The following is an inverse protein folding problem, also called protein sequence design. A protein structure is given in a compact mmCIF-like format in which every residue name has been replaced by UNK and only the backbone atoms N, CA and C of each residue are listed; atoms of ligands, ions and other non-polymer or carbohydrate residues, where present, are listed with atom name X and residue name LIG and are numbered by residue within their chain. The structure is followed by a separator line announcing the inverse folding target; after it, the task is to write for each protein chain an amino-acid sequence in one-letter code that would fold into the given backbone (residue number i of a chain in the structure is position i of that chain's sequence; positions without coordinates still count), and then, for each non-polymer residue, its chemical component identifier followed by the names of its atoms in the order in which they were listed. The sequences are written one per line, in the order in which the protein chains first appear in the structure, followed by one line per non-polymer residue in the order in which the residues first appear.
data_IF_013923641325
#
_entry.id   IF_013923641325
#
_cell.length_a   1.000
_cell.length_b   1.000
_cell.length_c   1.000
_cell.angle_alpha   90.00
_cell.angle_beta   90.00
_cell.angle_gamma   90.00
#
_symmetry.space_group_name_H-M   'P 1'
#
loop_
_entity.id
_entity.type
_entity.pdbx_description
1 polymer ?
#
# COMPACT_ATOMS: atom_id res chain seq x y z
N UNK A 1 10.44 -4.33 0.59
CA UNK A 1 9.48 -5.35 1.69
C UNK A 1 8.20 -5.66 0.70
N UNK A 2 7.70 -6.90 0.56
CA UNK A 2 6.40 -6.63 -0.04
C UNK A 2 4.87 -6.96 0.98
N UNK A 3 4.00 -6.32 1.16
CA UNK A 3 2.84 -6.61 1.21
C UNK A 3 1.76 -7.44 0.24
N UNK A 4 0.35 -7.02 0.81
CA UNK A 4 -0.80 -7.40 -0.66
C UNK A 4 -1.89 -5.95 0.34
N UNK A 5 -2.29 -5.85 -0.95
CA UNK A 5 -3.43 -4.67 -1.21
C UNK A 5 -5.01 -5.64 -0.68
N UNK A 6 -6.18 -4.64 -0.92
CA UNK A 6 -7.55 -4.80 -0.63
C UNK A 6 -7.77 -6.30 -1.32
N UNK A 7 -7.33 -6.72 -2.44
CA UNK A 7 -7.87 -8.10 -2.88
C UNK A 7 -6.49 -9.47 -2.81
N UNK A 8 -5.64 -8.81 -2.19
CA UNK A 8 -4.83 -9.96 -2.15
C UNK A 8 -3.57 -9.87 -3.22
N UNK A 9 -3.67 -8.96 -3.78
CA UNK A 9 -2.88 -9.04 -4.55
C UNK A 9 -1.02 -8.17 -4.43
N UNK A 10 0.03 -9.26 -4.53
CA UNK A 10 1.03 -8.64 -4.30
C UNK A 10 1.62 -6.94 -4.93
N UNK A 11 2.49 -6.29 -3.41
CA UNK A 11 2.36 -4.84 -3.58
C UNK A 11 3.67 -4.97 -2.90
N UNK A 12 4.45 -3.77 -3.71
CA UNK A 12 5.83 -3.41 -3.74
C UNK A 12 6.28 -2.18 -3.56
N UNK A 13 7.56 -1.86 -3.17
CA UNK A 13 7.53 -0.27 -3.55
C UNK A 13 8.19 -0.17 -5.18
N UNK A 14 7.53 0.59 -5.60
CA UNK A 14 6.81 0.95 -6.92
C UNK A 14 5.84 0.82 -7.61
N UNK A 15 4.73 -0.13 -7.17
CA UNK A 15 3.50 -0.41 -7.09
C UNK A 15 2.86 0.56 -7.33
N UNK A 16 1.90 0.60 -8.69
CA UNK A 16 0.73 1.43 -8.72
C UNK A 16 0.06 1.46 -8.57
N UNK A 17 -0.87 2.22 -7.37
CA UNK A 17 -1.94 1.89 -6.43
C UNK A 17 -3.07 2.97 -7.00
N UNK A 18 -4.11 2.30 -6.78
CA UNK A 18 -5.34 3.43 -5.91
C UNK A 18 -5.55 3.41 -4.68
N UNK A 19 -6.06 4.44 -3.83
CA UNK A 19 -6.38 4.42 -2.43
C UNK A 19 -8.15 4.29 -2.97
N UNK A 20 -8.62 2.97 -2.11
CA UNK A 20 -9.88 2.73 -2.44
C UNK A 20 -10.88 3.68 -1.73
N UNK A 21 -11.83 4.23 -2.53
CA UNK A 21 -13.09 5.24 -1.92
C UNK A 21 -12.72 6.55 -2.00
N UNK A 22 -11.70 6.73 -2.28
CA UNK A 22 -11.12 8.62 -3.07
C UNK A 22 -10.82 8.61 -4.36
N UNK A 23 -10.46 7.42 -5.12
CA UNK A 23 -10.03 8.03 -6.31
C UNK A 23 -8.51 8.14 -6.87
N UNK A 24 -7.88 8.45 -5.92
CA UNK A 24 -6.18 8.73 -5.84
C UNK A 24 -5.74 7.93 -6.29
N UNK A 25 -4.82 8.16 -7.25
CA UNK A 25 -3.43 7.17 -7.51
C UNK A 25 -2.29 7.62 -7.39
N UNK A 26 -1.45 6.85 -7.09
CA UNK A 26 0.10 7.11 -7.16
C UNK A 26 0.71 5.80 -7.14
N UNK A 27 2.16 5.91 -7.15
CA UNK A 27 3.24 4.80 -6.40
C UNK A 27 3.38 4.99 -5.14
N UNK A 28 3.73 3.15 -5.10
CA UNK A 28 4.42 3.15 -3.02
C UNK A 28 5.49 3.53 -3.26
N UNK A 29 6.34 4.82 -2.64
CA UNK A 29 7.51 4.82 -2.32
C UNK A 29 7.99 4.57 -1.07
N UNK A 30 7.19 3.81 -0.30
CA UNK A 30 8.20 3.15 1.44
C UNK A 30 6.62 2.37 2.21
N UNK A 31 7.34 1.30 2.70
CA UNK A 31 6.41 0.39 3.28
C UNK A 31 7.25 0.02 4.78
N UNK A 32 6.44 0.50 5.64
CA UNK A 32 7.18 0.59 6.99
C UNK A 32 6.71 -0.95 7.79
N UNK A 33 7.54 -1.93 8.07
CA UNK A 33 7.17 -2.99 8.29
C UNK A 33 7.84 -3.79 10.06
N UNK A 34 8.53 -2.75 10.11
CA UNK A 34 9.57 -3.08 11.71
C UNK A 34 8.46 -2.96 12.84
N UNK A 35 8.90 -4.51 13.24
CA UNK A 35 8.48 -5.18 14.49
C UNK A 35 6.65 -5.43 14.05
N UNK A 36 6.36 -5.67 12.61
CA UNK A 36 4.57 -5.97 12.55
C UNK A 36 5.00 -7.43 11.61
N UNK A 37 4.03 -8.62 12.28
CA UNK A 37 3.71 -9.74 11.33
C UNK A 37 3.06 -9.35 10.33
N UNK A 38 2.86 -10.00 9.06
CA UNK A 38 2.92 -9.65 7.92
C UNK A 38 0.91 -9.51 8.17
N UNK A 39 0.10 -9.86 9.37
CA UNK A 39 -1.15 -9.82 9.15
C UNK A 39 -1.60 -8.07 10.03
N UNK A 40 -0.86 -7.68 10.69
CA UNK A 40 -0.69 -6.65 11.36
C UNK A 40 -0.37 -5.56 10.21
N UNK A 41 0.39 -5.61 9.27
CA UNK A 41 1.10 -4.96 8.42
C UNK A 41 0.32 -4.50 7.58
N UNK A 42 -0.96 -5.32 7.32
CA UNK A 42 -1.65 -5.56 5.97
C UNK A 42 -2.90 -4.43 6.58
N UNK A 43 -2.57 -4.10 7.63
CA UNK A 43 -4.06 -3.38 8.63
C UNK A 43 -3.49 -1.91 9.22
N UNK A 44 -2.51 -1.58 9.03
CA UNK A 44 -1.58 -0.77 9.75
C UNK A 44 -1.06 0.55 8.67
N UNK A 45 -1.00 1.41 9.19
CA UNK A 45 -1.03 2.90 8.16
C UNK A 45 0.57 2.87 8.32
N UNK A 46 1.00 2.04 6.95
CA UNK A 46 2.45 1.50 6.99
C UNK A 46 2.75 2.14 5.81
N UNK A 47 2.01 2.01 4.07
CA UNK A 47 2.27 2.57 3.08
C UNK A 47 2.44 4.17 2.95
N UNK A 48 2.82 4.89 1.99
CA UNK A 48 3.39 5.88 1.65
C UNK A 48 3.38 6.03 -0.02
N UNK A 49 2.03 6.46 -0.53
CA UNK A 49 2.22 6.79 -1.69
C UNK A 49 2.23 8.50 -2.08
N UNK A 50 2.96 8.34 -3.43
CA UNK A 50 3.66 8.99 -4.08
C UNK A 50 2.41 10.52 -4.33
N UNK A 51 2.54 11.61 -3.95
CA UNK A 51 1.27 12.69 -4.10
C UNK A 51 0.29 12.53 -3.30
N UNK A 52 0.28 12.03 -1.94
CA UNK A 52 -1.13 11.62 -1.32
C UNK A 52 -0.26 11.95 0.25
N UNK A 53 -1.01 12.57 1.32
CA UNK A 53 -0.60 12.75 2.66
C UNK A 53 -0.54 11.90 3.45
N UNK A 54 0.19 11.35 4.28
CA UNK A 54 -0.06 10.52 5.48
C UNK A 54 0.67 8.78 4.87
N UNK A 55 -0.12 8.35 5.62
CA UNK A 55 0.00 7.15 5.54
C UNK A 55 -1.18 5.80 5.33
N UNK A 56 -1.10 5.10 4.58
CA UNK A 56 -2.30 4.04 4.02
C UNK A 56 -2.10 2.21 4.82
N UNK A 57 -3.20 1.87 5.08
CA UNK A 57 -3.21 0.44 5.39
C UNK A 57 -3.26 -0.36 4.21
N UNK A 58 -2.65 -1.38 3.93
CA UNK A 58 -2.41 -2.04 2.46
C UNK A 58 -3.96 -2.59 2.03
N UNK A 59 -4.30 -2.85 3.09
CA UNK A 59 -6.18 -2.92 2.87
C UNK A 59 -7.29 -1.63 2.01
N UNK A 60 -6.65 -0.68 2.14
CA UNK A 60 -7.39 0.41 1.73
C UNK A 60 -6.99 0.92 0.47
N UNK A 61 -5.50 0.06 -0.40
CA UNK A 61 -4.88 -0.01 -1.77
C UNK A 61 -5.37 -0.77 -2.75
N UNK A 62 -5.68 -0.68 -3.78
CA UNK A 62 -5.79 -1.66 -4.74
C UNK A 62 -4.93 -1.29 -5.76
N UNK A 63 -4.29 -2.62 -6.22
CA UNK A 63 -3.23 -2.63 -6.84
C UNK A 63 -3.66 -2.13 -8.68
N UNK A 64 -3.09 -1.14 -9.15
CA UNK A 64 -3.20 -1.22 -10.86
C UNK A 64 -2.42 -1.68 -11.91
N UNK A 65 -1.27 -2.25 -10.97
CA UNK A 65 -0.42 -2.41 -12.09
C UNK A 65 1.22 -2.81 -11.21
N UNK A 66 2.30 -3.41 -11.73
CA UNK A 66 3.51 -3.29 -11.32
C UNK A 66 4.29 -2.89 -12.44
N UNK A 67 4.82 -1.65 -12.18
CA UNK A 67 5.94 -0.98 -13.13
C UNK A 67 5.14 -0.80 -14.60
#
# INVERSE_FOLDING_TARGET
MMTYDRNRNAITTGSRVMINGTGRTGKIVAIHADGLTPAQLRRSKTVEVEGCEGQFEPVELIRLGLH
#
